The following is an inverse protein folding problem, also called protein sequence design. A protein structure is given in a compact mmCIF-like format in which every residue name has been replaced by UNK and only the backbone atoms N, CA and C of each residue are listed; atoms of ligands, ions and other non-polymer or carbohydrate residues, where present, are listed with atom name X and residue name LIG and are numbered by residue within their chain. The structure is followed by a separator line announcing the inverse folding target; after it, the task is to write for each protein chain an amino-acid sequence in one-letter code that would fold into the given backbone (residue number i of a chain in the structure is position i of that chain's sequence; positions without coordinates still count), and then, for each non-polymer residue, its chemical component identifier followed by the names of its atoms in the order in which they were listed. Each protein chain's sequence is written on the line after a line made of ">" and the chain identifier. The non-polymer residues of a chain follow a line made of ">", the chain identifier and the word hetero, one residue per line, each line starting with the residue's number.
data_IF_509678346335
#
_entry.id   IF_509678346335
#
_cell.length_a   1.000
_cell.length_b   1.000
_cell.length_c   1.000
_cell.angle_alpha   90.00
_cell.angle_beta   90.00
_cell.angle_gamma   90.00
#
_symmetry.space_group_name_H-M   'P 1'
#
loop_
_entity.id
_entity.type
_entity.pdbx_description
1 polymer ?
#
# COMPACT_ATOMS: atom_id res chain seq x y z
N UNK A 1 -34.59 11.86 38.49
CA UNK A 1 -34.00 11.10 37.47
C UNK A 1 -32.58 11.52 37.67
N UNK A 2 -31.66 10.29 37.59
CA UNK A 2 -30.20 10.49 38.41
C UNK A 2 -29.38 10.86 37.37
N UNK A 3 -28.70 11.92 37.38
CA UNK A 3 -27.60 12.26 36.28
C UNK A 3 -26.68 11.40 36.13
N UNK A 4 -26.48 10.08 36.68
CA UNK A 4 -25.92 9.15 36.10
C UNK A 4 -25.78 8.36 34.46
N UNK A 5 -27.50 8.18 34.42
CA UNK A 5 -27.87 7.86 32.98
C UNK A 5 -27.98 8.86 32.05
N UNK A 6 -27.67 9.95 32.22
CA UNK A 6 -27.86 10.88 31.41
C UNK A 6 -26.29 10.39 30.48
N UNK A 7 -25.03 10.38 31.11
CA UNK A 7 -24.01 10.29 31.19
C UNK A 7 -23.67 8.88 30.39
N UNK A 8 -24.48 8.06 30.76
CA UNK A 8 -24.19 6.46 30.73
C UNK A 8 -24.59 6.17 28.88
N UNK A 9 -25.87 6.97 28.62
CA UNK A 9 -26.48 7.03 27.27
C UNK A 9 -25.56 7.89 26.24
N UNK A 10 -24.45 9.05 26.87
CA UNK A 10 -23.97 9.93 25.86
C UNK A 10 -22.67 9.05 25.49
N UNK A 11 -21.97 8.29 26.59
CA UNK A 11 -20.90 7.61 26.20
C UNK A 11 -21.27 6.16 25.42
N UNK A 12 -22.65 5.97 24.93
CA UNK A 12 -22.49 4.63 24.51
C UNK A 12 -22.54 4.51 22.72
N UNK A 13 -22.29 6.02 22.58
CA UNK A 13 -22.22 5.76 21.36
C UNK A 13 -21.05 5.98 20.45
N UNK A 14 -19.75 6.63 21.34
CA UNK A 14 -18.29 6.78 21.27
C UNK A 14 -17.89 5.88 20.09
N UNK A 15 -17.93 4.67 20.38
CA UNK A 15 -17.29 3.63 19.45
C UNK A 15 -18.08 2.94 18.49
N UNK A 16 -19.13 3.37 18.38
CA UNK A 16 -19.35 3.50 16.68
C UNK A 16 -19.63 4.28 15.98
N UNK A 17 -18.89 5.35 16.39
CA UNK A 17 -18.60 6.53 15.77
C UNK A 17 -16.86 6.66 14.88
N UNK A 18 -16.30 5.53 15.58
CA UNK A 18 -15.02 4.94 15.27
C UNK A 18 -14.94 3.41 14.64
N UNK A 19 -16.10 3.10 14.55
CA UNK A 19 -16.84 1.54 13.79
C UNK A 19 -17.59 1.92 12.29
N UNK A 20 -17.04 3.23 12.42
CA UNK A 20 -18.21 3.63 10.67
C UNK A 20 -17.30 3.87 10.25
N UNK A 21 -17.69 2.50 9.47
CA UNK A 21 -16.47 2.32 8.12
C UNK A 21 -16.82 3.56 6.91
N UNK A 22 -16.17 3.27 6.46
CA UNK A 22 -16.22 4.92 5.32
C UNK A 22 -16.41 3.93 3.93
N UNK A 23 -17.96 3.18 4.04
CA UNK A 23 -18.92 2.81 3.28
C UNK A 23 -20.40 3.31 3.46
N UNK A 24 -20.84 4.57 2.65
CA UNK A 24 -21.00 4.76 1.76
C UNK A 24 -22.31 6.10 1.56
N UNK A 25 -22.12 7.44 1.00
CA UNK A 25 -23.35 8.43 0.72
C UNK A 25 -22.74 9.36 -0.20
N UNK A 26 -22.38 8.17 -1.45
CA UNK A 26 -22.58 9.40 -2.87
C UNK A 26 -23.19 8.78 -3.95
N UNK A 27 -24.43 7.84 -4.19
CA UNK A 27 -24.93 8.25 -4.82
C UNK A 27 -24.65 7.53 -6.77
N UNK A 28 -25.04 6.34 -6.69
CA UNK A 28 -25.45 5.76 -7.71
C UNK A 28 -26.07 6.43 -9.03
N UNK A 29 -24.90 6.77 -10.31
CA UNK A 29 -25.37 6.94 -11.43
C UNK A 29 -24.55 6.39 -12.36
N UNK A 30 -24.99 5.36 -12.99
CA UNK A 30 -24.44 4.31 -14.28
C UNK A 30 -24.12 5.61 -15.59
N UNK A 31 -22.60 5.49 -16.24
CA UNK A 31 -22.44 5.25 -17.46
C UNK A 31 -21.22 5.58 -17.41
N UNK A 32 -20.64 4.57 -17.95
CA UNK A 32 -19.19 4.31 -18.61
C UNK A 32 -18.25 5.02 -18.49
N UNK A 33 -16.70 4.18 -18.50
CA UNK A 33 -15.98 4.67 -19.10
C UNK A 33 -15.36 5.84 -19.28
N UNK A 34 -13.44 6.02 -18.77
CA UNK A 34 -12.77 7.07 -19.07
C UNK A 34 -12.79 8.01 -17.67
N UNK A 35 -12.22 8.58 -17.34
CA UNK A 35 -10.99 9.40 -16.86
C UNK A 35 -10.06 9.71 -15.93
N UNK A 36 -9.41 8.64 -15.72
CA UNK A 36 -7.98 9.26 -14.75
C UNK A 36 -7.09 8.67 -15.54
N UNK A 37 -6.97 9.98 -16.27
CA UNK A 37 -5.03 10.33 -16.99
C UNK A 37 -4.08 9.02 -16.46
N UNK A 38 -3.67 8.87 -18.33
CA UNK A 38 -2.31 7.92 -18.84
C UNK A 38 -1.81 8.28 -17.73
N UNK A 39 -1.01 7.24 -16.54
CA UNK A 39 0.15 7.24 -16.00
C UNK A 39 1.09 5.50 -16.95
N UNK A 40 1.89 5.52 -16.98
CA UNK A 40 2.24 4.45 -17.57
C UNK A 40 1.61 2.79 -16.85
N UNK A 41 1.65 2.06 -17.51
CA UNK A 41 0.89 0.77 -17.02
C UNK A 41 1.80 0.12 -16.06
N UNK A 42 1.53 0.79 -14.40
CA UNK A 42 2.14 0.04 -13.35
C UNK A 42 1.62 -0.90 -13.31
N UNK A 43 2.78 -2.15 -13.58
CA UNK A 43 2.24 -3.58 -13.16
C UNK A 43 2.10 -3.73 -11.73
N UNK A 44 1.13 -4.63 -11.54
CA UNK A 44 0.24 -4.62 -9.83
C UNK A 44 1.19 -5.19 -8.95
N UNK A 45 1.62 -4.29 -8.06
CA UNK A 45 2.88 -4.25 -7.60
C UNK A 45 2.71 -5.00 -6.16
N UNK A 46 3.32 -6.59 -6.21
CA UNK A 46 2.94 -7.76 -5.40
C UNK A 46 4.01 -7.17 -3.86
N UNK A 47 3.62 -7.51 -2.46
CA UNK A 47 4.45 -6.87 -1.47
C UNK A 47 5.14 -8.91 -1.41
N UNK A 48 6.43 -8.66 -1.19
CA UNK A 48 7.12 -10.25 -0.99
C UNK A 48 8.00 -10.12 0.33
N UNK A 49 8.35 -10.73 1.02
CA UNK A 49 9.02 -10.58 2.57
C UNK A 49 10.40 -11.79 2.03
N UNK A 50 11.51 -11.24 2.18
CA UNK A 50 12.78 -12.20 1.68
C UNK A 50 13.52 -12.46 2.12
N UNK A 51 14.58 -13.08 2.61
CA UNK A 51 15.17 -13.88 4.04
C UNK A 51 16.76 -13.47 3.09
N UNK A 52 17.63 -12.94 2.85
CA UNK A 52 19.07 -12.36 2.54
C UNK A 52 20.32 -12.15 3.32
N UNK A 53 21.30 -12.80 2.69
CA UNK A 53 22.31 -12.21 3.92
C UNK A 53 22.81 -11.11 3.61
N UNK A 54 22.98 -11.06 4.89
CA UNK A 54 23.37 -9.69 5.70
C UNK A 54 24.07 -8.62 4.51
N UNK A 55 25.35 -8.94 4.15
CA UNK A 55 26.68 -8.89 3.14
C UNK A 55 25.34 -8.28 1.85
N UNK A 56 25.09 -9.11 1.13
CA UNK A 56 24.30 -8.44 -0.34
C UNK A 56 22.99 -7.34 0.52
N UNK A 57 22.86 -7.23 1.43
CA UNK A 57 21.43 -6.49 1.64
C UNK A 57 22.58 -4.94 2.00
N UNK A 58 23.59 -5.13 2.59
CA UNK A 58 24.39 -3.74 2.87
C UNK A 58 24.98 -3.40 1.20
N UNK A 59 25.28 -4.02 0.18
CA UNK A 59 25.81 -3.77 -1.02
C UNK A 59 24.94 -2.96 -1.43
N UNK A 60 23.41 -3.80 -1.84
CA UNK A 60 22.01 -3.25 -2.35
C UNK A 60 22.01 -1.98 -1.73
N UNK A 61 21.95 -1.96 0.02
CA UNK A 61 21.86 -0.17 0.08
C UNK A 61 22.59 0.82 -0.42
N UNK A 62 23.80 0.53 -0.68
CA UNK A 62 24.99 1.44 -0.85
C UNK A 62 24.48 1.68 -2.32
N UNK A 63 24.89 0.39 -2.70
CA UNK A 63 23.70 0.84 -4.65
C UNK A 63 23.15 1.75 -4.98
N UNK A 64 22.11 1.76 -3.63
CA UNK A 64 20.77 2.26 -4.37
C UNK A 64 21.03 3.88 -3.97
N UNK A 65 22.27 4.10 -2.60
CA UNK A 65 22.40 5.64 -2.67
C UNK A 65 23.21 5.63 -3.60
N UNK A 66 23.81 5.23 -4.10
CA UNK A 66 25.02 5.76 -5.58
C UNK A 66 24.32 6.36 -6.51
N UNK A 67 23.46 5.13 -6.90
CA UNK A 67 22.80 5.55 -8.19
C UNK A 67 21.55 6.39 -7.52
N UNK A 68 21.54 7.03 -6.73
CA UNK A 68 19.47 7.40 -6.29
C UNK A 68 18.18 6.83 -6.74
N UNK A 69 18.21 5.80 -6.55
CA UNK A 69 17.39 4.84 -7.41
C UNK A 69 17.20 4.21 -5.73
N UNK A 70 15.36 3.97 -5.56
CA UNK A 70 15.02 3.39 -4.62
C UNK A 70 15.37 1.70 -4.67
N UNK A 71 15.62 1.25 -2.70
CA UNK A 71 15.82 0.08 -3.08
C UNK A 71 14.57 -1.01 -3.63
N UNK A 72 13.62 -0.83 -3.87
CA UNK A 72 12.68 -1.55 -4.60
C UNK A 72 12.90 -1.31 -6.66
N UNK A 73 13.36 -0.45 -6.96
CA UNK A 73 13.89 -0.36 -8.31
C UNK A 73 14.97 -1.46 -8.53
N UNK A 74 16.08 -1.09 -7.38
CA UNK A 74 17.44 -1.55 -7.71
C UNK A 74 17.41 -3.26 -7.57
N UNK A 75 16.40 -3.48 -6.75
CA UNK A 75 15.72 -4.87 -6.47
C UNK A 75 15.22 -5.52 -7.96
N UNK A 76 14.34 -5.26 -8.10
CA UNK A 76 13.60 -5.51 -9.90
C UNK A 76 14.33 -5.67 -10.72
N UNK A 77 15.14 -4.51 -11.10
CA UNK A 77 16.64 -4.62 -12.13
C UNK A 77 17.29 -5.55 -12.07
N UNK A 78 17.60 -6.16 -10.55
CA UNK A 78 18.52 -7.40 -10.16
C UNK A 78 17.57 -8.70 -10.75
N UNK A 79 15.87 -8.60 -10.55
CA UNK A 79 15.47 -9.88 -10.49
C UNK A 79 15.39 -10.19 -11.88
N UNK A 80 14.56 -8.63 -12.54
CA UNK A 80 14.34 -8.66 -13.98
C UNK A 80 15.65 -9.75 -14.82
N UNK A 81 17.32 -8.74 -14.52
CA UNK A 81 18.48 -9.72 -14.99
C UNK A 81 18.87 -10.82 -15.14
N UNK A 82 18.50 -11.64 -13.52
CA UNK A 82 18.40 -12.49 -13.26
C UNK A 82 17.34 -13.62 -14.24
N UNK A 83 16.57 -13.21 -14.31
CA UNK A 83 15.63 -14.11 -15.06
C UNK A 83 15.42 -13.97 -16.74
N UNK A 84 16.07 -13.11 -17.29
CA UNK A 84 16.86 -13.19 -18.53
C UNK A 84 17.96 -13.64 -18.79
N UNK A 85 18.58 -14.06 -18.28
CA UNK A 85 20.26 -14.71 -17.94
C UNK A 85 19.47 -16.33 -17.84
N UNK A 86 18.05 -16.43 -17.26
CA UNK A 86 18.39 -18.16 -17.21
C UNK A 86 16.76 -18.68 -17.61
N UNK A 87 16.01 -17.55 -18.11
CA UNK A 87 15.15 -18.05 -18.67
C UNK A 87 15.23 -19.19 -20.31
N UNK A 88 16.39 -18.99 -20.62
CA UNK A 88 16.69 -19.68 -21.72
C UNK A 88 16.20 -21.49 -21.97
#
# INVERSE_FOLDING_TARGET
>A
MSKGDLLKDSMKGGLNGLISSTTSAKEEKATSSSKVVAAPEKESAVHCNFIINKSIHKRMKYLAIDLNKSLKDIVNEAMEEYLEKHER
#
